data_IF_519868013301
#
_entry.id   IF_519868013301
#
_cell.length_a   1.000
_cell.length_b   1.000
_cell.length_c   1.000
_cell.angle_alpha   90.00
_cell.angle_beta   90.00
_cell.angle_gamma   90.00
#
_symmetry.space_group_name_H-M   'P 1'
#
loop_
_entity.id
_entity.type
_entity.pdbx_description
1 polymer ?
#
# COMPACT_ATOMS: atom_id res chain seq x y z
N UNK A 1 -3.22 23.28 -0.76
CA UNK A 1 -2.91 21.94 -1.79
C UNK A 1 -2.37 21.15 -1.34
N UNK A 2 -2.49 19.67 -2.14
CA UNK A 2 -2.10 18.65 -1.36
C UNK A 2 -0.71 18.33 -1.51
N UNK A 3 0.34 18.06 -0.60
CA UNK A 3 1.92 18.00 -0.44
C UNK A 3 2.37 16.79 -1.11
N UNK A 4 3.07 17.44 -2.34
CA UNK A 4 3.21 15.41 -3.10
C UNK A 4 4.75 16.26 -2.28
N UNK A 5 5.63 14.78 -1.92
CA UNK A 5 7.26 14.75 -1.83
C UNK A 5 7.67 14.33 -3.45
N UNK A 6 9.07 14.90 -3.41
CA UNK A 6 9.84 14.49 -4.61
C UNK A 6 10.11 13.14 -5.11
N UNK A 7 10.02 12.13 -4.01
CA UNK A 7 9.74 10.78 -4.38
C UNK A 7 9.01 10.05 -2.65
N UNK A 8 8.69 8.94 -3.39
CA UNK A 8 8.07 7.60 -2.55
C UNK A 8 8.41 7.94 -1.28
N UNK A 9 7.27 8.29 -0.09
CA UNK A 9 7.71 8.59 1.42
C UNK A 9 7.21 7.26 1.66
N UNK A 10 8.01 7.00 2.83
CA UNK A 10 6.99 5.75 3.56
C UNK A 10 7.13 5.87 5.16
N UNK A 11 5.74 5.78 5.75
CA UNK A 11 5.53 6.62 7.29
C UNK A 11 6.85 5.52 8.25
N UNK A 12 6.86 5.78 9.68
CA UNK A 12 6.91 4.71 10.32
C UNK A 12 6.01 3.79 10.63
N UNK A 13 6.26 2.43 11.12
CA UNK A 13 5.21 1.51 11.08
C UNK A 13 4.48 1.98 12.65
N UNK A 14 3.28 1.39 12.85
CA UNK A 14 2.24 1.83 13.81
C UNK A 14 1.70 0.46 13.83
N UNK A 15 1.15 -0.22 14.85
CA UNK A 15 0.57 -1.58 15.10
C UNK A 15 -0.84 -1.20 15.93
N UNK A 16 -1.68 -2.48 15.48
CA UNK A 16 -2.20 -2.94 16.93
C UNK A 16 -2.37 -4.01 17.70
N UNK A 17 -2.81 -4.88 18.48
CA UNK A 17 -2.79 -6.13 18.53
C UNK A 17 -2.37 -7.07 17.47
N UNK A 18 -3.09 -6.83 16.48
CA UNK A 18 -3.10 -7.88 15.30
C UNK A 18 -2.53 -7.58 14.49
N UNK A 19 -2.29 -6.47 13.58
CA UNK A 19 -1.62 -5.80 12.17
C UNK A 19 -0.30 -4.40 12.78
N UNK A 20 0.37 -4.61 11.75
CA UNK A 20 1.11 -3.37 11.60
C UNK A 20 0.82 -3.04 10.45
N UNK A 21 0.88 -1.90 10.49
CA UNK A 21 0.43 -0.32 9.57
C UNK A 21 1.54 0.69 8.97
N UNK A 22 0.98 1.09 7.77
CA UNK A 22 2.24 1.87 7.16
C UNK A 22 1.25 2.61 6.41
N UNK A 23 2.06 3.61 6.02
CA UNK A 23 1.04 4.54 4.52
C UNK A 23 1.98 5.17 3.97
N UNK A 24 2.07 5.43 2.76
CA UNK A 24 2.92 5.74 1.61
C UNK A 24 2.72 6.71 0.91
N UNK A 25 3.33 7.61 0.54
CA UNK A 25 2.75 8.71 0.22
C UNK A 25 3.87 8.89 -1.16
N UNK A 26 2.53 9.27 -2.13
CA UNK A 26 3.19 8.99 -3.19
C UNK A 26 3.72 10.43 -4.04
N UNK A 27 4.94 10.66 -4.90
CA UNK A 27 5.29 11.22 -5.30
C UNK A 27 4.05 11.98 -6.78
N UNK A 28 4.07 13.59 -6.84
CA UNK A 28 2.85 13.88 -8.10
C UNK A 28 3.09 12.78 -9.28
N UNK A 29 4.10 12.68 -9.70
CA UNK A 29 3.83 11.47 -11.07
C UNK A 29 3.33 10.48 -11.08
N UNK A 30 3.63 9.85 -10.18
CA UNK A 30 3.16 8.69 -9.06
C UNK A 30 1.49 8.71 -9.12
N UNK A 31 1.32 9.71 -8.29
CA UNK A 31 0.09 9.72 -8.25
C UNK A 31 -1.10 10.27 -9.39
N UNK A 32 -0.11 10.84 -10.43
CA UNK A 32 -1.34 10.40 -11.81
C UNK A 32 -1.36 9.05 -12.60
N UNK A 33 -0.15 8.47 -12.14
CA UNK A 33 -0.27 6.61 -12.68
C UNK A 33 -1.19 6.16 -11.92
N UNK A 34 -1.69 6.49 -10.69
CA UNK A 34 -2.58 5.65 -9.65
C UNK A 34 -4.14 6.22 -10.50
N UNK A 35 -4.19 7.73 -10.43
CA UNK A 35 -5.75 7.85 -10.85
C UNK A 35 -5.86 7.10 -12.22
N UNK A 36 -4.57 7.16 -12.98
CA UNK A 36 -5.14 6.38 -14.50
C UNK A 36 -5.76 5.09 -14.38
N UNK A 37 -4.73 4.34 -13.48
CA UNK A 37 -5.12 2.99 -13.22
C UNK A 37 -6.49 2.63 -12.42
N UNK A 38 -6.88 3.89 -11.70
CA UNK A 38 -8.12 3.51 -11.02
C UNK A 38 -9.19 4.33 -11.76
N UNK A 39 -9.06 4.90 -12.80
CA UNK A 39 -10.19 5.44 -13.96
C UNK A 39 -10.26 4.09 -14.77
N UNK A 40 -9.51 3.27 -14.82
CA UNK A 40 -9.69 1.75 -15.68
C UNK A 40 -10.61 1.07 -14.44
N UNK A 41 -10.58 1.14 -13.53
CA UNK A 41 -11.20 0.11 -12.67
C UNK A 41 -12.56 -0.32 -12.53
N UNK A 42 -13.54 -0.97 -11.91
CA UNK A 42 -14.84 -0.49 -11.16
C UNK A 42 -14.42 -0.16 -10.22
N UNK A 43 -15.62 0.83 -9.76
CA UNK A 43 -15.74 1.59 -8.31
C UNK A 43 -15.83 0.39 -7.31
N UNK A 44 -15.80 -0.89 -7.50
CA UNK A 44 -15.75 -2.37 -6.49
C UNK A 44 -14.65 -2.20 -6.42
N UNK A 45 -13.60 -2.18 -7.15
CA UNK A 45 -12.48 -2.60 -7.15
C UNK A 45 -11.25 -1.24 -7.20
N UNK A 46 -11.54 -0.41 -6.57
CA UNK A 46 -10.13 0.71 -6.65
C UNK A 46 -8.73 0.04 -5.84
N UNK A 47 -8.80 -0.67 -4.76
CA UNK A 47 -7.98 -1.32 -3.92
C UNK A 47 -6.84 -2.06 -4.95
N UNK A 48 -5.56 -1.82 -4.78
CA UNK A 48 -4.13 -2.45 -5.19
C UNK A 48 -3.68 -3.71 -4.83
N UNK A 49 -4.02 -4.58 -5.87
CA UNK A 49 -3.20 -6.07 -5.53
C UNK A 49 -1.56 -5.62 -5.26
N UNK A 50 -1.14 -6.68 -4.59
CA UNK A 50 0.70 -6.85 -4.91
C UNK A 50 1.29 -5.89 -5.97
N UNK A 51 1.29 -6.70 -6.97
CA UNK A 51 1.68 -6.51 -8.65
C UNK A 51 1.23 -4.81 -8.98
N UNK A 52 0.12 -4.37 -8.77
CA UNK A 52 -0.40 -2.86 -8.90
C UNK A 52 0.54 -2.05 -8.24
N UNK A 53 0.48 -2.05 -7.17
CA UNK A 53 0.96 -1.36 -6.23
C UNK A 53 2.70 -1.28 -6.36
N UNK A 54 3.16 -2.43 -6.72
CA UNK A 54 4.67 -2.63 -6.59
C UNK A 54 4.79 -1.80 -8.42
N UNK A 55 3.72 -2.17 -9.24
CA UNK A 55 4.14 -1.73 -10.50
C UNK A 55 4.06 -0.02 -10.78
N UNK A 56 3.63 0.38 -9.62
CA UNK A 56 3.38 1.83 -9.47
C UNK A 56 4.94 2.71 -8.80
N UNK A 57 5.85 1.20 -8.54
CA UNK A 57 7.22 1.62 -7.56
C UNK A 57 7.31 1.97 -6.32
N UNK A 58 5.87 1.40 -6.08
CA UNK A 58 6.19 1.53 -4.09
C UNK A 58 6.87 0.16 -3.84
N UNK A 59 7.91 -0.13 -2.80
CA UNK A 59 8.79 -0.89 -2.68
C UNK A 59 9.07 -1.25 -0.74
N UNK A 60 8.25 -2.07 -0.26
CA UNK A 60 8.34 -2.55 0.74
C UNK A 60 8.24 -4.06 1.10
N UNK A 61 8.45 -4.90 1.72
CA UNK A 61 8.48 -6.09 2.32
C UNK A 61 7.09 -6.71 1.71
N UNK A 62 7.50 -8.04 1.74
CA UNK A 62 6.04 -9.01 1.31
C UNK A 62 5.31 -8.73 2.59
N UNK A 63 3.96 -9.63 2.40
CA UNK A 63 2.67 -9.34 2.72
C UNK A 63 2.01 -8.10 3.17
N UNK A 64 2.25 -7.13 2.82
CA UNK A 64 1.25 -5.83 2.97
C UNK A 64 0.47 -5.59 1.98
N UNK A 65 -1.09 -5.20 2.40
CA UNK A 65 -2.07 -5.23 2.14
C UNK A 65 -2.81 -4.15 1.78
N UNK A 66 -2.78 -3.36 0.56
CA UNK A 66 -3.57 -2.29 0.30
C UNK A 66 -5.16 -2.44 0.74
N UNK A 67 -5.38 -1.93 1.87
CA UNK A 67 -6.74 -2.21 2.88
C UNK A 67 -7.85 -0.88 2.72
N UNK A 68 -7.60 0.49 2.14
CA UNK A 68 -8.12 1.24 2.12
C UNK A 68 -7.85 2.76 1.45
N UNK A 69 -8.68 3.38 0.78
CA UNK A 69 -8.82 4.30 -0.12
C UNK A 69 -9.06 5.81 0.63
N UNK A 70 -7.83 6.65 1.17
CA UNK A 70 -7.93 7.98 1.88
C UNK A 70 -8.77 8.82 0.43
N UNK A 71 -10.06 9.37 0.48
CA UNK A 71 -10.64 10.07 -0.20
C UNK A 71 -10.02 11.46 0.01
N UNK A 72 -9.76 11.58 1.00
CA UNK A 72 -9.37 13.08 1.27
C UNK A 72 -8.15 13.24 0.35
N UNK A 73 -6.85 12.38 0.57
CA UNK A 73 -5.93 12.83 -0.31
C UNK A 73 -5.56 11.47 -1.11
N UNK A 74 -5.95 11.02 -2.43
CA UNK A 74 -5.87 9.66 -2.71
C UNK A 74 -4.24 9.27 -3.23
N UNK A 75 -3.19 10.36 -2.99
CA UNK A 75 -2.06 9.81 -2.67
C UNK A 75 -1.42 9.43 -1.93
N UNK A 76 -2.15 9.53 -0.91
CA UNK A 76 -1.47 8.30 0.61
C UNK A 76 -2.24 6.75 0.65
N UNK A 77 -1.31 5.93 0.20
CA UNK A 77 -1.49 4.79 0.01
C UNK A 77 -1.70 4.04 1.47
N UNK A 78 -3.12 3.05 1.86
CA UNK A 78 -2.86 2.54 3.72
C UNK A 78 -2.58 1.38 3.37
N UNK A 79 -1.62 0.95 4.13
CA UNK A 79 -0.98 -0.65 4.04
C UNK A 79 -1.53 -1.17 5.18
N UNK A 80 -1.63 -2.47 5.29
CA UNK A 80 -1.59 -3.50 6.56
C UNK A 80 -1.01 -4.75 6.53
N UNK A 81 -0.72 -5.32 7.11
CA UNK A 81 -0.28 -6.98 7.12
C UNK A 81 -0.31 -7.25 8.32
N UNK A 82 -0.61 -8.32 8.85
CA UNK A 82 -0.39 -9.42 9.76
C UNK A 82 0.62 -9.22 10.94
N UNK A 83 0.50 -9.03 12.25
CA UNK A 83 1.55 -8.88 13.09
C UNK A 83 2.70 -10.30 12.87
N UNK A 84 3.54 -10.52 12.59
CA UNK A 84 4.36 -11.81 12.69
C UNK A 84 4.43 -11.83 11.28
N UNK A 85 4.40 -11.45 10.49
CA UNK A 85 4.54 -11.78 8.94
C UNK A 85 5.82 -12.05 8.75
N UNK A 86 6.54 -13.09 8.00
CA UNK A 86 7.43 -13.20 7.44
C UNK A 86 8.32 -11.91 6.39
N UNK A 87 9.03 -11.22 6.34
CA UNK A 87 9.40 -9.95 5.41
C UNK A 87 9.24 -10.75 4.05
N UNK A 88 10.29 -11.85 3.79
CA UNK A 88 10.14 -12.78 2.66
C UNK A 88 8.91 -13.55 1.97
N UNK A 89 8.67 -13.62 2.62
CA UNK A 89 7.42 -15.01 2.07
C UNK A 89 6.38 -14.33 1.87
N UNK A 90 5.97 -13.40 2.93
CA UNK A 90 4.49 -12.31 2.95
C UNK A 90 4.11 -13.34 3.80
N UNK A 91 3.91 -14.64 4.03
CA UNK A 91 3.17 -15.30 5.38
C UNK A 91 2.69 -14.94 6.52
N UNK A 92 1.65 -15.14 6.80
CA UNK A 92 1.54 -14.75 8.41
C UNK A 92 2.08 -15.89 9.59
N UNK A 93 1.78 -15.28 11.01
CA UNK A 93 2.89 -16.39 11.59
C UNK A 93 1.82 -17.49 11.84
N UNK A 94 2.18 -18.96 11.36
CA UNK A 94 1.73 -19.76 11.64
C UNK A 94 1.05 -20.22 10.26
N UNK A 95 1.19 -19.90 8.93
CA UNK A 95 1.26 -20.48 7.53
C UNK A 95 2.11 -21.03 7.22
N UNK A 96 1.87 -22.48 6.96
CA UNK A 96 2.74 -23.25 6.10
C UNK A 96 2.90 -22.90 5.09
N UNK A 97 4.57 -22.50 4.34
CA UNK A 97 4.59 -22.30 2.94
C UNK A 97 3.99 -23.73 2.43
N UNK A 98 3.03 -23.81 0.79
CA UNK A 98 2.51 -24.83 0.37
C UNK A 98 3.84 -24.69 -0.58
#
# INVERSE_FOLDING_TARGET
MPHYPEQIEYSEKYNDDTHEYRHVILSKPVAKKLHALQASKSKSQQLLTEDEWRGLGVQQSRGWMHYEIHRPEPHILLFKRPLGTDPVTGLPPGAVPN
#
